data_IF_958628752675
#
_entry.id   IF_958628752675
#
_cell.length_a   1.000
_cell.length_b   1.000
_cell.length_c   1.000
_cell.angle_alpha   90.00
_cell.angle_beta   90.00
_cell.angle_gamma   90.00
#
_symmetry.space_group_name_H-M   'P 1'
#
loop_
_entity.id
_entity.type
_entity.pdbx_description
1 polymer ?
#
# COMPACT_ATOMS: atom_id res chain seq x y z
N UNK A 1 -35.20 -19.15 74.25
CA UNK A 1 -34.53 -18.55 73.03
C UNK A 1 -34.85 -16.85 72.89
N UNK A 2 -33.50 -16.12 73.36
CA UNK A 2 -33.27 -14.99 73.41
C UNK A 2 -33.07 -14.26 71.82
N UNK A 3 -34.26 -13.65 71.27
CA UNK A 3 -34.18 -13.29 70.04
C UNK A 3 -33.38 -11.84 69.50
N UNK A 4 -31.94 -12.00 68.49
CA UNK A 4 -31.18 -10.94 68.44
C UNK A 4 -31.75 -10.24 67.95
N UNK A 5 -31.57 -8.81 67.99
CA UNK A 5 -32.13 -7.38 67.54
C UNK A 5 -31.36 -6.73 66.08
N UNK A 6 -31.91 -6.76 65.30
CA UNK A 6 -32.01 -6.30 63.80
C UNK A 6 -30.54 -5.61 63.76
N UNK A 7 -30.03 -5.61 62.56
CA UNK A 7 -28.76 -4.87 62.04
C UNK A 7 -29.44 -3.36 61.69
N UNK A 8 -28.27 -2.49 62.66
CA UNK A 8 -28.22 -1.20 62.33
C UNK A 8 -28.01 -0.64 60.79
N UNK A 9 -29.55 0.07 60.51
CA UNK A 9 -29.26 0.54 58.77
C UNK A 9 -28.00 1.61 58.95
N UNK A 10 -27.01 1.98 57.89
CA UNK A 10 -26.36 2.51 57.28
C UNK A 10 -27.01 4.11 57.32
N UNK A 11 -26.02 4.68 58.48
CA UNK A 11 -26.06 5.86 58.81
C UNK A 11 -26.36 7.22 57.52
N UNK A 12 -27.25 7.59 57.40
CA UNK A 12 -27.66 8.99 56.51
C UNK A 12 -26.88 10.07 56.72
N UNK A 13 -26.13 10.14 57.72
CA UNK A 13 -24.97 11.36 57.76
C UNK A 13 -23.55 10.68 57.90
N UNK A 14 -23.41 9.87 57.96
CA UNK A 14 -21.55 9.60 57.40
C UNK A 14 -21.16 10.28 56.31
N UNK A 15 -20.76 10.89 56.53
CA UNK A 15 -19.96 11.74 55.29
C UNK A 15 -18.48 11.33 54.73
N UNK A 16 -19.12 10.58 53.52
CA UNK A 16 -18.30 9.75 52.98
C UNK A 16 -16.98 10.45 52.76
N UNK A 17 -16.14 9.95 53.37
CA UNK A 17 -14.36 10.18 53.28
C UNK A 17 -14.10 9.97 51.95
N UNK A 18 -13.45 11.34 51.74
CA UNK A 18 -13.11 11.56 50.17
C UNK A 18 -12.35 10.62 49.82
N UNK A 19 -12.67 9.84 48.88
CA UNK A 19 -11.84 8.80 48.36
C UNK A 19 -10.24 8.94 47.80
N UNK A 20 -10.00 7.97 48.16
CA UNK A 20 -8.46 8.27 48.24
C UNK A 20 -7.92 8.52 46.57
N UNK A 21 -7.06 9.58 46.56
CA UNK A 21 -6.85 10.34 45.60
C UNK A 21 -6.10 8.82 44.65
N UNK A 22 -6.57 9.03 43.33
CA UNK A 22 -6.21 8.06 42.45
C UNK A 22 -4.77 7.84 42.29
N UNK A 23 -3.61 6.78 42.36
CA UNK A 23 -2.69 6.53 41.77
C UNK A 23 -2.09 7.43 40.92
N UNK A 24 -0.76 8.11 40.68
CA UNK A 24 -0.47 8.68 39.04
C UNK A 24 -0.61 8.00 37.88
N UNK A 25 -0.17 7.02 37.90
CA UNK A 25 -0.46 6.22 36.56
C UNK A 25 -1.96 5.93 36.12
N UNK A 26 -2.81 5.20 37.23
CA UNK A 26 -4.19 5.84 36.82
C UNK A 26 -5.21 6.95 36.52
N UNK A 27 -4.40 8.00 36.98
CA UNK A 27 -4.80 9.23 36.10
C UNK A 27 -4.54 9.52 35.26
N UNK A 28 -3.12 9.06 34.59
CA UNK A 28 -2.89 9.26 32.97
C UNK A 28 -3.30 8.16 32.47
N UNK A 29 -3.70 6.83 32.80
CA UNK A 29 -4.23 6.13 32.07
C UNK A 29 -5.98 6.20 31.54
N UNK A 30 -6.44 6.62 32.83
CA UNK A 30 -7.99 7.24 32.53
C UNK A 30 -7.84 8.41 31.81
N UNK A 31 -7.05 9.76 31.91
CA UNK A 31 -6.73 10.50 30.57
C UNK A 31 -7.01 9.91 29.44
N UNK A 32 -5.61 8.94 29.27
CA UNK A 32 -5.46 7.82 27.83
C UNK A 32 -6.22 7.36 27.23
N UNK A 33 -7.63 6.99 28.18
CA UNK A 33 -8.62 6.52 28.22
C UNK A 33 -9.87 7.70 27.74
N UNK A 34 -10.04 8.55 28.18
CA UNK A 34 -10.79 9.89 27.56
C UNK A 34 -10.84 10.38 26.67
N UNK A 35 -9.15 10.32 26.11
CA UNK A 35 -8.35 11.03 24.72
C UNK A 35 -8.71 9.58 23.62
N UNK A 36 -8.84 8.36 24.00
CA UNK A 36 -9.36 7.60 23.27
C UNK A 36 -10.69 7.52 22.54
N UNK A 37 -11.27 8.06 24.05
CA UNK A 37 -13.00 7.79 23.74
C UNK A 37 -14.09 9.08 22.76
N UNK A 38 -12.63 10.62 22.87
CA UNK A 38 -12.92 11.41 22.08
C UNK A 38 -12.41 11.17 20.43
N UNK A 39 -11.07 10.45 20.50
CA UNK A 39 -11.10 10.33 19.22
C UNK A 39 -11.84 9.52 18.55
N UNK A 40 -12.52 8.49 19.25
CA UNK A 40 -13.17 7.42 18.43
C UNK A 40 -14.52 8.29 17.92
N UNK A 41 -15.04 9.08 18.57
CA UNK A 41 -16.55 9.90 18.58
C UNK A 41 -16.08 10.73 17.17
N UNK A 42 -15.04 11.34 17.33
CA UNK A 42 -14.18 11.89 16.10
C UNK A 42 -14.12 11.35 14.82
N UNK A 43 -13.85 10.08 15.04
CA UNK A 43 -13.26 8.96 13.72
C UNK A 43 -13.58 7.31 13.90
N UNK A 44 -15.11 7.08 13.99
CA UNK A 44 -15.50 6.50 14.44
C UNK A 44 -14.92 4.89 13.46
N UNK A 45 -14.21 5.29 12.44
CA UNK A 45 -13.77 4.39 11.04
C UNK A 45 -12.42 3.90 11.98
N UNK A 46 -11.69 4.31 12.62
CA UNK A 46 -10.80 4.19 13.12
C UNK A 46 -10.64 3.52 14.85
N UNK A 47 -11.83 3.26 14.87
CA UNK A 47 -11.94 2.90 16.80
C UNK A 47 -11.32 1.58 16.86
N UNK A 48 -11.44 0.75 15.70
CA UNK A 48 -10.51 -0.28 16.41
C UNK A 48 -8.82 -0.31 16.28
N UNK A 49 -8.67 0.83 15.37
CA UNK A 49 -6.84 0.90 15.64
C UNK A 49 -6.54 1.76 16.91
N UNK A 50 -7.98 3.34 17.37
CA UNK A 50 -7.34 3.67 18.78
C UNK A 50 -7.57 2.53 19.60
N UNK A 51 -8.53 1.71 19.47
CA UNK A 51 -8.19 0.29 20.93
C UNK A 51 -6.94 -0.13 20.81
N UNK A 52 -6.15 -0.87 19.72
CA UNK A 52 -5.63 -1.45 19.74
C UNK A 52 -4.25 -0.80 19.79
N UNK A 53 -3.88 0.74 19.97
CA UNK A 53 -2.87 1.46 20.78
C UNK A 53 -2.57 1.05 21.97
N UNK A 54 -1.31 0.44 22.67
CA UNK A 54 -0.77 -0.13 23.70
C UNK A 54 -0.63 1.29 25.02
N UNK A 55 -0.80 1.58 25.73
CA UNK A 55 0.15 2.89 26.57
C UNK A 55 1.22 2.28 27.62
N UNK A 56 2.15 3.17 26.89
CA UNK A 56 3.29 2.97 28.11
C UNK A 56 3.67 3.96 28.72
N UNK A 57 3.67 3.79 30.00
CA UNK A 57 4.00 4.87 30.92
C UNK A 57 5.80 4.75 31.38
N UNK A 58 5.69 6.19 30.74
CA UNK A 58 7.60 6.46 31.23
C UNK A 58 7.75 7.20 32.22
N UNK A 59 8.66 7.09 33.14
CA UNK A 59 9.50 7.47 34.63
C UNK A 59 9.09 8.94 34.52
N UNK A 60 8.15 9.12 35.63
CA UNK A 60 8.25 11.18 35.36
C UNK A 60 8.99 11.77 35.82
N UNK A 61 9.06 12.67 35.16
CA UNK A 61 10.46 13.71 35.65
C UNK A 61 9.80 14.73 36.59
N UNK A 62 10.63 14.15 37.74
CA UNK A 62 9.56 15.11 38.88
C UNK A 62 10.19 16.73 39.06
N UNK A 63 9.71 17.72 39.87
CA UNK A 63 10.16 18.84 39.85
C UNK A 63 10.79 18.82 41.37
N UNK A 64 12.19 19.26 41.25
CA UNK A 64 13.01 19.19 42.35
C UNK A 64 12.69 19.62 43.89
N UNK A 65 11.86 21.05 43.77
CA UNK A 65 11.16 21.07 44.56
C UNK A 65 9.64 20.98 45.26
N UNK A 66 9.18 20.66 44.33
CA UNK A 66 7.50 20.26 44.76
C UNK A 66 7.05 19.02 44.65
N UNK A 67 7.89 18.16 43.90
CA UNK A 67 8.12 16.46 43.71
C UNK A 67 6.62 16.00 42.49
N UNK A 68 6.32 17.53 42.45
CA UNK A 68 5.10 17.34 41.33
C UNK A 68 5.18 16.39 39.98
N UNK A 69 5.19 16.24 38.84
CA UNK A 69 5.15 15.89 37.88
C UNK A 69 5.01 16.71 36.39
N UNK A 70 6.25 17.20 36.09
CA UNK A 70 6.79 18.12 35.36
C UNK A 70 6.50 17.78 33.64
N UNK A 71 5.74 18.43 33.13
CA UNK A 71 6.01 17.98 31.26
C UNK A 71 6.92 17.88 30.62
N UNK A 72 7.21 16.97 29.81
CA UNK A 72 8.70 16.80 28.91
C UNK A 72 8.32 17.47 27.55
N UNK A 73 8.93 18.72 27.41
CA UNK A 73 8.63 19.28 25.84
C UNK A 73 8.61 18.11 24.39
N UNK A 74 9.61 17.34 25.16
CA UNK A 74 10.32 16.30 23.97
C UNK A 74 9.36 15.28 23.89
N UNK A 75 8.06 15.00 25.05
CA UNK A 75 7.14 13.73 24.74
C UNK A 75 5.57 14.41 24.50
N UNK A 76 5.55 15.96 24.00
CA UNK A 76 4.22 16.62 23.85
C UNK A 76 3.47 15.83 22.66
N UNK A 77 4.24 14.94 21.60
CA UNK A 77 3.58 14.26 21.16
C UNK A 77 2.91 12.51 21.40
N UNK A 78 3.81 12.58 22.34
CA UNK A 78 2.75 11.37 22.89
C UNK A 78 3.78 10.09 21.74
N UNK A 79 5.27 10.05 21.70
CA UNK A 79 5.84 8.99 20.72
C UNK A 79 5.75 7.83 20.66
N UNK A 80 4.68 6.94 19.40
CA UNK A 80 4.44 6.32 19.39
C UNK A 80 5.52 5.30 18.47
N UNK A 81 5.76 4.10 18.88
CA UNK A 81 6.17 2.93 18.00
C UNK A 81 5.80 2.07 16.84
N UNK A 82 6.54 1.14 15.99
CA UNK A 82 5.88 0.56 14.88
C UNK A 82 5.13 -1.00 15.51
N UNK A 83 5.18 -1.18 17.00
CA UNK A 83 5.18 -2.25 17.70
C UNK A 83 3.20 -1.66 18.58
N UNK A 84 2.73 -0.39 17.90
CA UNK A 84 1.85 0.12 18.67
C UNK A 84 1.96 0.91 19.85
N UNK A 85 3.43 0.82 20.74
CA UNK A 85 3.24 1.52 21.93
C UNK A 85 3.18 2.90 21.76
N UNK A 86 2.34 3.65 22.86
CA UNK A 86 2.14 5.19 22.46
C UNK A 86 3.02 5.18 23.86
N UNK A 87 3.99 5.90 24.04
CA UNK A 87 4.52 6.29 25.43
C UNK A 87 3.98 7.71 25.98
N UNK A 88 3.48 7.55 27.34
CA UNK A 88 3.43 8.21 28.23
C UNK A 88 4.14 8.98 29.16
N UNK A 89 4.45 9.91 28.84
CA UNK A 89 5.30 11.01 30.30
C UNK A 89 3.81 11.25 31.08
N UNK A 90 3.95 11.18 32.41
CA UNK A 90 2.71 11.21 33.04
C UNK A 90 2.84 13.34 33.45
N UNK A 91 3.69 13.67 33.41
CA UNK A 91 3.94 15.28 33.61
C UNK A 91 2.85 15.82 32.58
N UNK A 92 3.62 15.30 31.46
CA UNK A 92 2.90 15.59 29.87
C UNK A 92 1.00 15.68 29.88
N UNK A 93 1.19 14.25 30.05
CA UNK A 93 -0.26 13.56 29.69
C UNK A 93 -1.24 14.17 30.53
N UNK A 94 -1.27 14.60 32.02
CA UNK A 94 -2.03 14.94 32.70
C UNK A 94 -2.40 16.33 32.61
N UNK A 95 -1.04 17.39 31.66
CA UNK A 95 -1.36 18.82 31.43
C UNK A 95 -1.99 19.26 30.28
N UNK A 96 -1.66 18.38 29.19
CA UNK A 96 -2.43 18.46 28.02
C UNK A 96 -4.00 18.02 27.78
N UNK A 97 -4.55 18.81 27.05
CA UNK A 97 -6.03 18.99 26.95
C UNK A 97 -6.67 17.03 26.31
N UNK A 98 -7.66 16.82 26.84
CA UNK A 98 -7.84 15.34 25.82
C UNK A 98 -8.25 15.74 25.02
N UNK A 99 -8.31 16.32 24.02
CA UNK A 99 -8.98 16.92 23.07
C UNK A 99 -7.40 16.95 21.91
N UNK A 100 -6.41 16.82 22.04
CA UNK A 100 -5.29 17.29 22.19
C UNK A 100 -4.61 15.90 21.89
N UNK A 101 -4.73 15.56 22.92
CA UNK A 101 -4.03 13.69 23.25
C UNK A 101 -4.44 13.18 22.03
N UNK A 102 -6.30 13.32 21.88
CA UNK A 102 -7.25 12.45 21.41
C UNK A 102 -6.58 13.09 19.63
N UNK A 103 -6.14 14.18 19.23
CA UNK A 103 -5.44 14.48 17.82
C UNK A 103 -4.29 13.64 17.78
N UNK A 104 -3.30 13.65 18.61
CA UNK A 104 -2.14 12.83 18.36
C UNK A 104 -2.22 11.04 18.11
N UNK A 105 -3.38 10.64 18.79
CA UNK A 105 -3.71 9.53 18.96
C UNK A 105 -4.13 9.54 17.10
N UNK A 106 -5.16 10.23 16.83
CA UNK A 106 -5.46 9.86 15.47
C UNK A 106 -4.35 10.45 14.45
N UNK A 107 -3.50 11.28 14.41
CA UNK A 107 -2.05 11.28 14.31
C UNK A 107 -1.14 10.37 14.00
N UNK A 108 -1.19 9.26 14.76
CA UNK A 108 -0.33 8.46 15.54
C UNK A 108 -0.88 7.43 14.39
N UNK A 109 -1.95 6.54 14.71
CA UNK A 109 -2.70 5.88 13.58
C UNK A 109 -2.11 6.07 12.19
N UNK A 110 -1.99 7.27 11.90
CA UNK A 110 -1.69 7.52 10.09
C UNK A 110 -0.34 7.49 9.63
N UNK A 111 0.83 7.40 10.88
CA UNK A 111 1.40 7.09 10.46
C UNK A 111 2.16 5.18 11.11
N UNK A 112 1.11 4.63 11.48
CA UNK A 112 1.17 3.24 11.72
C UNK A 112 0.83 2.44 10.97
N UNK A 113 -0.51 2.90 10.43
CA UNK A 113 -1.01 1.99 9.10
C UNK A 113 -0.88 2.74 7.75
N UNK A 114 -0.14 3.57 7.09
CA UNK A 114 0.47 4.07 6.25
C UNK A 114 1.72 3.95 6.31
N UNK A 115 2.27 2.69 7.15
CA UNK A 115 3.52 2.02 7.09
C UNK A 115 4.80 3.17 6.81
N UNK A 116 4.51 4.55 7.50
CA UNK A 116 5.74 5.56 7.37
C UNK A 116 7.17 4.73 7.90
N UNK A 117 7.09 4.27 8.43
CA UNK A 117 8.54 3.98 9.09
C UNK A 117 9.39 2.92 8.13
N UNK A 118 8.22 2.01 7.27
CA UNK A 118 9.00 1.39 6.32
C UNK A 118 8.98 1.98 5.27
N UNK A 119 8.33 3.13 4.39
CA UNK A 119 8.05 3.75 3.65
C UNK A 119 9.35 4.92 3.88
N UNK A 120 10.34 4.84 4.89
CA UNK A 120 11.16 6.09 5.19
C UNK A 120 12.19 5.67 4.40
N UNK A 121 12.79 6.76 3.71
CA UNK A 121 14.14 6.20 2.98
C UNK A 121 15.25 5.85 3.70
N UNK A 122 16.13 5.53 3.30
CA UNK A 122 17.09 4.40 4.20
C UNK A 122 18.16 6.20 4.38
N UNK A 123 18.45 5.66 6.16
CA UNK A 123 19.72 6.82 6.28
C UNK A 123 20.86 6.68 5.36
N UNK A 124 21.15 8.08 5.08
CA UNK A 124 22.80 7.77 3.98
C UNK A 124 23.49 6.67 4.59
N UNK A 125 24.32 6.33 3.80
CA UNK A 125 25.27 5.48 4.26
C UNK A 125 26.53 6.16 5.26
N UNK A 126 26.52 6.09 6.54
CA UNK A 126 27.74 6.92 7.18
C UNK A 126 29.08 6.54 6.30
N UNK A 127 30.02 7.37 6.56
CA UNK A 127 31.28 7.11 6.32
C UNK A 127 31.66 5.91 6.16
N UNK A 128 32.30 5.05 5.10
CA UNK A 128 32.52 3.98 5.09
C UNK A 128 33.46 3.60 5.90
N UNK A 129 33.04 2.67 7.03
CA UNK A 129 34.19 1.70 7.60
C UNK A 129 34.79 0.90 6.59
N UNK A 130 36.04 0.94 6.22
CA UNK A 130 36.81 0.22 5.80
C UNK A 130 36.85 -1.33 5.27
N UNK A 131 37.68 -2.01 4.12
CA UNK A 131 36.75 -3.35 4.11
C UNK A 131 37.30 -4.65 5.17
N UNK A 132 36.47 -4.87 5.36
CA UNK A 132 36.02 -5.60 6.24
C UNK A 132 36.59 -7.04 5.63
N UNK A 133 37.57 -7.73 5.87
CA UNK A 133 37.51 -9.06 5.61
C UNK A 133 36.57 -10.15 5.50
N UNK A 134 36.03 -11.72 5.82
CA UNK A 134 35.36 -12.26 6.40
C UNK A 134 35.88 -13.28 6.92
N UNK A 135 35.53 -13.18 8.17
CA UNK A 135 36.06 -14.35 9.30
C UNK A 135 35.08 -14.76 10.50
N UNK A 136 34.67 -15.80 10.20
CA UNK A 136 33.54 -16.32 11.25
C UNK A 136 33.90 -16.83 12.49
N UNK A 137 33.48 -16.61 13.36
CA UNK A 137 33.65 -17.39 15.32
C UNK A 137 33.08 -16.28 16.14
N UNK A 138 32.14 -17.15 16.96
CA UNK A 138 31.72 -16.55 18.55
C UNK A 138 32.69 -15.78 19.30
N UNK A 139 31.93 -14.53 19.79
CA UNK A 139 32.01 -14.47 21.21
C UNK A 139 31.39 -12.77 21.17
N UNK A 140 30.55 -12.55 22.23
CA UNK A 140 29.23 -11.16 22.44
C UNK A 140 30.83 -10.53 22.72
N UNK A 141 31.38 -9.24 22.68
CA UNK A 141 32.19 -8.19 22.98
C UNK A 141 30.79 -7.34 24.65
N UNK A 142 31.51 -7.30 25.55
CA UNK A 142 31.33 -6.84 26.76
C UNK A 142 30.84 -5.28 26.81
N UNK A 143 29.79 -4.85 27.91
CA UNK A 143 29.35 -3.48 28.09
C UNK A 143 31.22 -2.62 28.60
N UNK A 144 31.58 -1.64 27.65
CA UNK A 144 31.99 -0.24 27.98
C UNK A 144 32.35 0.86 27.59
N UNK A 145 31.95 1.97 28.21
CA UNK A 145 31.61 3.26 27.72
C UNK A 145 30.81 3.80 26.21
N UNK A 146 29.97 4.74 26.75
CA UNK A 146 29.02 5.30 25.34
C UNK A 146 30.14 6.31 24.73
N UNK A 147 29.20 6.23 23.55
CA UNK A 147 29.91 7.18 22.68
C UNK A 147 28.53 8.62 22.80
N UNK A 148 29.40 9.42 23.31
CA UNK A 148 28.55 11.41 23.58
C UNK A 148 27.73 11.11 22.22
N UNK A 149 26.32 11.34 22.75
CA UNK A 149 25.31 11.80 21.57
C UNK A 149 25.72 12.58 20.71
N UNK A 150 26.66 11.91 19.71
CA UNK A 150 26.39 12.45 17.79
C UNK A 150 24.92 11.85 17.54
N UNK A 151 23.64 12.77 17.45
CA UNK A 151 22.47 12.88 16.77
C UNK A 151 22.83 12.11 15.51
N UNK A 152 22.19 10.95 15.19
CA UNK A 152 22.30 10.45 13.82
C UNK A 152 20.75 11.49 13.80
N UNK A 153 20.87 12.45 12.77
CA UNK A 153 19.81 13.38 12.73
C UNK A 153 18.68 12.35 11.81
N UNK A 154 17.40 12.02 12.65
CA UNK A 154 16.76 11.26 11.72
C UNK A 154 16.35 12.50 10.31
N UNK A 155 15.93 11.75 9.31
CA UNK A 155 15.72 12.30 8.11
C UNK A 155 14.59 13.31 8.38
N UNK A 156 14.96 14.70 8.81
CA UNK A 156 14.14 15.64 9.12
C UNK A 156 13.02 16.11 7.92
N UNK A 157 13.43 15.89 6.47
CA UNK A 157 12.32 16.14 5.44
C UNK A 157 11.04 15.05 5.36
N UNK A 158 11.99 13.67 5.83
CA UNK A 158 10.41 12.47 5.67
C UNK A 158 9.73 12.80 6.69
N UNK A 159 9.93 13.30 8.30
CA UNK A 159 8.96 13.20 9.10
C UNK A 159 8.29 14.25 9.47
N UNK A 160 8.04 15.41 7.91
CA UNK A 160 7.76 17.01 8.29
C UNK A 160 6.92 16.30 6.61
N UNK A 161 7.50 15.06 5.81
CA UNK A 161 6.31 14.96 4.84
C UNK A 161 5.26 13.85 5.05
N UNK A 162 5.91 12.84 6.11
CA UNK A 162 5.20 11.92 7.02
C UNK A 162 3.88 12.75 7.77
N UNK A 163 4.32 14.16 8.37
CA UNK A 163 3.31 15.00 9.85
C UNK A 163 1.92 15.64 8.12
N UNK A 164 3.14 16.02 7.29
CA UNK A 164 1.97 16.55 5.90
C UNK A 164 1.19 15.94 5.68
N UNK A 165 1.21 14.45 5.24
CA UNK A 165 0.16 13.42 5.03
C UNK A 165 -0.36 13.13 5.60
N UNK A 166 -0.38 12.98 6.94
CA UNK A 166 -1.46 12.32 8.47
C UNK A 166 -2.07 13.72 8.17
N UNK A 167 -1.51 15.12 8.81
CA UNK A 167 -1.97 16.10 8.81
C UNK A 167 -3.22 16.79 7.84
N UNK A 168 -3.10 16.17 6.71
CA UNK A 168 -4.18 16.78 5.85
C UNK A 168 -5.53 16.34 6.15
N UNK A 169 -5.20 14.77 6.60
CA UNK A 169 -6.50 14.04 6.99
C UNK A 169 -7.35 14.52 7.95
N UNK A 170 -6.44 15.47 9.18
CA UNK A 170 -6.70 16.01 10.19
C UNK A 170 -7.80 17.02 10.22
N UNK A 171 -6.98 17.98 9.38
CA UNK A 171 -7.44 19.28 9.00
C UNK A 171 -8.42 19.14 7.89
N UNK A 172 -8.94 18.10 7.14
CA UNK A 172 -10.22 18.13 5.96
C UNK A 172 -11.10 18.14 6.94
N UNK A 173 -11.06 17.12 8.51
CA UNK A 173 -12.12 16.81 9.74
C UNK A 173 -12.71 18.33 10.25
N UNK A 174 -11.70 18.98 10.29
CA UNK A 174 -12.15 20.57 11.00
C UNK A 174 -11.40 20.49 12.24
N UNK A 175 -10.69 19.49 12.91
CA UNK A 175 -9.86 19.28 14.24
C UNK A 175 -9.04 20.81 14.67
N UNK A 176 -9.30 21.09 15.60
CA UNK A 176 -8.45 22.36 15.93
C UNK A 176 -6.71 21.55 15.90
N UNK A 177 -5.51 21.76 15.45
CA UNK A 177 -4.64 21.39 14.90
C UNK A 177 -3.88 22.00 16.48
N UNK A 178 -3.02 21.21 16.97
CA UNK A 178 -1.65 21.67 18.13
C UNK A 178 -0.79 22.42 17.24
N UNK A 179 -0.25 23.38 18.39
CA UNK A 179 0.69 24.42 18.19
C UNK A 179 1.98 23.58 17.50
N UNK A 180 2.44 24.22 16.44
CA UNK A 180 4.04 24.21 15.72
C UNK A 180 4.18 22.61 14.95
N UNK A 181 2.28 22.27 14.43
CA UNK A 181 2.63 20.94 13.94
C UNK A 181 2.66 21.30 12.49
N UNK A 182 2.99 20.46 11.79
CA UNK A 182 3.18 21.13 10.23
C UNK A 182 1.75 20.28 9.63
N UNK A 183 1.22 21.14 8.57
CA UNK A 183 0.18 20.76 7.85
C UNK A 183 0.47 21.22 5.96
N UNK A 184 0.03 20.24 5.58
CA UNK A 184 0.12 21.20 3.85
C UNK A 184 -0.15 22.42 3.80
N UNK A 185 -1.29 23.13 4.20
CA UNK A 185 -1.35 24.58 4.32
C UNK A 185 -0.70 25.15 4.88
N UNK A 186 0.05 24.85 5.90
CA UNK A 186 0.55 25.43 6.82
C UNK A 186 1.83 25.81 5.97
N UNK A 187 2.67 25.00 5.17
CA UNK A 187 3.93 24.82 4.06
C UNK A 187 3.20 25.52 3.24
N UNK A 188 2.59 26.13 2.60
CA UNK A 188 1.77 26.60 1.02
C UNK A 188 1.77 25.47 0.34
N UNK A 189 1.42 24.17 0.23
CA UNK A 189 1.92 22.85 -0.46
C UNK A 189 0.37 22.66 -1.00
N UNK A 190 0.08 22.04 -1.92
CA UNK A 190 -1.13 21.54 -2.41
C UNK A 190 -1.38 20.32 -1.35
N UNK A 191 -3.03 20.46 -1.06
CA UNK A 191 -3.35 19.23 -0.29
C UNK A 191 -3.66 17.45 -0.92
N UNK A 192 -3.88 16.51 -0.37
CA UNK A 192 -4.26 15.15 -0.76
C UNK A 192 -2.71 14.60 -0.97
N UNK A 193 -1.87 14.92 -1.10
CA UNK A 193 -0.49 14.08 -1.39
C UNK A 193 -0.09 13.23 -0.48
N UNK A 194 0.68 12.19 -0.99
CA UNK A 194 1.81 11.19 -0.14
C UNK A 194 2.69 11.49 0.21
N UNK A 195 3.17 10.89 0.98
CA UNK A 195 4.57 11.22 2.11
C UNK A 195 5.28 11.12 1.00
N UNK A 196 5.67 10.43 -0.11
CA UNK A 196 6.78 10.86 -1.22
C UNK A 196 6.71 12.08 -2.06
N UNK A 197 5.69 12.63 -2.01
CA UNK A 197 5.45 13.83 -3.26
C UNK A 197 5.04 14.78 -2.27
N UNK A 198 5.28 14.81 -0.90
CA UNK A 198 5.76 15.83 -0.01
C UNK A 198 6.80 15.84 0.04
N UNK A 199 7.95 14.78 0.25
CA UNK A 199 9.39 14.64 0.57
C UNK A 199 10.08 15.49 -0.56
N UNK A 200 9.55 15.23 -2.08
CA UNK A 200 9.81 15.22 -2.90
C UNK A 200 9.89 17.58 -2.93
N UNK A 201 8.39 17.96 -2.41
CA UNK A 201 8.73 19.30 -2.27
C UNK A 201 9.07 20.20 -1.41
N UNK A 202 9.22 19.38 -0.08
CA UNK A 202 10.08 20.08 0.87
C UNK A 202 11.27 19.73 0.71
N UNK A 203 11.96 18.98 -0.04
CA UNK A 203 13.33 18.86 -0.29
C UNK A 203 13.76 20.29 -1.08
N UNK A 204 12.68 20.60 -2.19
CA UNK A 204 12.76 22.13 -3.11
C UNK A 204 12.53 23.31 -2.15
N UNK A 205 11.76 23.10 -1.24
CA UNK A 205 11.50 24.91 0.27
C UNK A 205 12.95 24.18 1.02
N UNK A 206 13.24 23.57 0.96
CA UNK A 206 14.63 23.54 2.08
C UNK A 206 16.21 23.61 1.18
N UNK A 207 15.88 23.32 -0.48
CA UNK A 207 17.11 23.95 -0.81
C UNK A 207 17.14 25.49 -1.31
N UNK A 208 15.79 26.11 -1.12
CA UNK A 208 15.41 27.27 -0.96
C UNK A 208 15.44 28.10 0.11
N UNK A 209 15.43 27.47 1.18
CA UNK A 209 15.02 27.93 2.67
C UNK A 209 17.42 28.45 2.73
N UNK A 210 17.70 27.44 2.38
CA UNK A 210 19.25 27.38 1.98
C UNK A 210 20.09 28.59 1.39
N UNK A 211 19.56 29.16 0.70
CA UNK A 211 19.77 30.42 -0.40
C UNK A 211 19.10 31.84 0.37
N UNK A 212 18.52 31.85 1.34
CA UNK A 212 18.24 33.04 2.21
C UNK A 212 16.64 32.95 2.68
N UNK A 213 15.79 31.73 2.56
CA UNK A 213 14.08 31.80 3.03
C UNK A 213 14.28 31.24 4.50
N UNK A 214 12.86 31.07 4.69
CA UNK A 214 12.36 31.26 6.51
C UNK A 214 12.68 29.72 6.39
N UNK A 215 13.30 29.42 7.53
CA UNK A 215 13.29 28.21 8.63
C UNK A 215 11.86 27.34 7.89
N UNK A 216 11.80 25.93 7.92
CA UNK A 216 11.16 24.84 8.22
C UNK A 216 10.75 24.66 9.37
N UNK A 217 9.37 24.59 10.26
CA UNK A 217 9.21 24.34 11.61
C UNK A 217 10.06 23.25 11.67
N UNK A 218 10.61 22.81 12.86
CA UNK A 218 11.17 21.99 13.40
C UNK A 218 10.47 20.58 13.72
N UNK A 219 10.72 19.38 13.39
CA UNK A 219 9.38 18.39 13.28
C UNK A 219 9.22 18.17 14.42
N UNK A 220 8.16 18.14 15.11
CA UNK A 220 7.77 17.47 16.32
C UNK A 220 8.08 15.72 16.40
N UNK A 221 8.38 15.65 17.40
CA UNK A 221 9.03 14.01 17.67
C UNK A 221 7.74 13.09 18.13
N UNK A 222 7.23 12.47 16.92
CA UNK A 222 6.20 11.19 16.68
C UNK A 222 6.53 10.08 16.95
N UNK A 223 8.15 9.52 17.24
CA UNK A 223 8.84 8.30 17.20
C UNK A 223 8.45 7.91 16.74
N UNK A 224 9.45 6.34 16.69
CA UNK A 224 9.58 4.76 15.46
C UNK A 224 8.67 5.17 14.57
N UNK A 225 7.59 5.06 14.89
CA UNK A 225 6.08 5.19 13.50
C UNK A 225 6.31 6.08 12.29
N UNK A 226 7.39 6.73 12.36
CA UNK A 226 7.57 8.31 11.46
C UNK A 226 8.31 7.51 10.90
N UNK A 227 9.98 7.15 11.02
CA UNK A 227 10.88 7.01 10.59
C UNK A 227 11.57 5.55 10.69
N UNK A 228 11.11 4.55 11.72
CA UNK A 228 11.47 3.55 12.06
C UNK A 228 12.34 2.88 12.87
N UNK A 229 12.85 3.97 13.40
CA UNK A 229 14.20 4.08 14.47
C UNK A 229 13.12 4.18 15.89
N UNK A 230 14.51 2.64 16.20
CA UNK A 230 13.65 2.37 17.95
C UNK A 230 14.13 3.40 18.26
N UNK A 231 14.24 4.52 19.39
CA UNK A 231 14.32 5.58 19.84
C UNK A 231 13.42 5.66 21.13
N UNK A 232 13.19 4.60 21.68
CA UNK A 232 12.38 4.56 23.13
C UNK A 232 12.56 5.65 24.20
N UNK A 233 11.70 6.68 24.69
CA UNK A 233 12.09 6.92 25.64
C UNK A 233 13.12 6.47 26.99
N UNK A 234 13.98 7.39 27.07
CA UNK A 234 14.37 7.09 28.60
C UNK A 234 13.42 6.43 29.57
N UNK A 235 13.71 5.67 30.48
CA UNK A 235 12.42 5.55 31.73
C UNK A 235 11.09 4.72 30.68
N UNK A 236 10.99 4.16 29.97
CA UNK A 236 9.79 3.41 29.42
C UNK A 236 10.90 1.78 29.90
N UNK A 237 9.52 1.33 30.38
CA UNK A 237 9.21 0.12 31.22
C UNK A 237 10.33 -1.30 30.57
N UNK A 238 10.08 -2.15 30.27
CA UNK A 238 10.48 -3.23 29.69
C UNK A 238 9.47 -3.07 29.03
N UNK A 239 9.98 -3.45 27.84
CA UNK A 239 9.15 -3.55 26.22
C UNK A 239 8.13 -4.29 26.49
N UNK A 240 6.47 -4.24 26.88
CA UNK A 240 5.53 -4.76 26.50
C UNK A 240 5.90 -5.26 25.30
N UNK A 241 4.30 -6.64 25.02
CA UNK A 241 4.67 -6.93 23.48
C UNK A 241 2.98 -6.00 23.27
N UNK A 242 3.89 -5.25 22.16
CA UNK A 242 2.58 -4.77 21.41
C UNK A 242 2.75 -5.76 20.07
N UNK A 243 1.82 -4.96 19.23
CA UNK A 243 1.55 -5.58 17.99
C UNK A 243 2.40 -6.16 17.16
N UNK A 244 2.46 -7.36 17.24
CA UNK A 244 2.73 -8.13 15.59
C UNK A 244 1.93 -8.25 14.21
N UNK A 245 3.02 -8.53 13.31
CA UNK A 245 3.05 -8.11 12.06
C UNK A 245 1.64 -8.88 11.80
N UNK A 246 1.08 -10.24 12.54
CA UNK A 246 -0.03 -10.95 11.91
C UNK A 246 -1.03 -9.76 12.36
N UNK A 247 -1.08 -9.37 13.76
CA UNK A 247 -2.13 -9.01 14.30
C UNK A 247 -2.08 -7.26 13.78
N UNK A 248 -1.35 -6.83 13.11
CA UNK A 248 -1.30 -5.13 12.56
C UNK A 248 -1.93 -6.23 11.66
N UNK A 249 -1.54 -6.52 10.74
CA UNK A 249 -2.63 -6.62 9.23
C UNK A 249 -3.72 -7.29 9.23
N UNK A 250 -4.54 -8.17 10.38
CA UNK A 250 -5.80 -8.19 10.60
C UNK A 250 -6.76 -7.03 11.48
N UNK A 251 -5.61 -6.20 11.93
CA UNK A 251 -6.30 -4.95 12.24
C UNK A 251 -6.51 -3.54 11.17
N UNK A 252 -5.37 -3.64 10.43
CA UNK A 252 -5.40 -2.68 8.83
C UNK A 252 -6.67 -3.30 8.32
N UNK A 253 -6.92 -4.57 8.21
CA UNK A 253 -8.00 -5.01 6.90
C UNK A 253 -9.40 -4.82 7.91
N UNK A 254 -9.37 -4.94 8.88
CA UNK A 254 -10.21 -4.83 9.32
C UNK A 254 -10.87 -3.09 9.37
N UNK A 255 -9.83 -2.32 9.80
CA UNK A 255 -10.25 -0.97 9.53
C UNK A 255 -10.50 -0.21 8.13
N UNK A 256 -10.11 -1.06 7.17
CA UNK A 256 -10.16 -0.94 5.81
C UNK A 256 -11.44 -1.65 5.47
N UNK A 257 -11.90 -2.67 5.95
CA UNK A 257 -13.22 -2.85 5.87
C UNK A 257 -14.31 -1.97 6.25
N UNK A 258 -14.15 -1.74 7.78
CA UNK A 258 -14.86 -0.61 8.18
C UNK A 258 -15.05 0.60 7.76
N UNK A 259 -14.09 1.06 6.86
CA UNK A 259 -13.79 3.06 6.13
C UNK A 259 -14.75 2.39 5.00
N UNK A 260 -14.92 1.24 4.32
CA UNK A 260 -15.57 0.84 2.58
C UNK A 260 -17.13 1.22 3.46
N UNK A 261 -16.97 -0.24 4.52
CA UNK A 261 -18.80 0.24 4.98
C UNK A 261 -19.25 1.07 5.61
N UNK A 262 -18.87 2.47 5.70
CA UNK A 262 -19.04 3.89 6.00
C UNK A 262 -19.54 4.53 4.90
N UNK A 263 -17.84 4.67 4.26
CA UNK A 263 -17.86 5.21 2.96
C UNK A 263 -19.20 4.71 2.03
N UNK A 264 -19.99 3.19 2.17
CA UNK A 264 -20.79 3.50 1.44
C UNK A 264 -22.55 3.84 1.83
N UNK A 265 -22.12 3.83 3.19
CA UNK A 265 -23.86 4.51 3.84
C UNK A 265 -23.26 6.53 3.94
N UNK A 266 -22.85 6.67 2.79
CA UNK A 266 -22.46 8.17 2.58
C UNK A 266 -21.71 8.46 3.68
N UNK A 267 -20.64 7.91 5.01
CA UNK A 267 -20.13 8.89 5.93
C UNK A 267 -19.10 9.88 5.34
N UNK A 268 -19.42 10.79 6.34
CA UNK A 268 -18.43 11.56 5.86
C UNK A 268 -16.55 11.19 6.42
N UNK A 269 -16.22 11.27 5.00
CA UNK A 269 -14.61 10.25 5.86
C UNK A 269 -13.93 11.60 4.71
N UNK A 270 -12.61 11.53 5.51
CA UNK A 270 -11.21 12.28 4.42
C UNK A 270 -11.28 11.59 3.18
N UNK A 271 -10.33 12.44 2.26
CA UNK A 271 -10.17 11.49 0.83
C UNK A 271 -8.77 10.17 1.43
N UNK A 272 -7.99 10.63 2.14
CA UNK A 272 -6.69 10.01 2.57
C UNK A 272 -6.95 8.70 2.63
N UNK A 273 -8.12 8.51 4.01
CA UNK A 273 -8.66 7.16 4.44
C UNK A 273 -9.48 6.66 3.20
N UNK A 274 -10.07 6.99 2.40
CA UNK A 274 -10.72 6.01 1.57
C UNK A 274 -9.78 5.40 0.78
N UNK A 275 -8.94 6.08 0.02
CA UNK A 275 -7.68 5.93 -0.90
C UNK A 275 -6.85 4.83 0.28
N UNK A 276 -6.41 4.67 1.01
CA UNK A 276 -6.27 3.92 1.82
C UNK A 276 -6.62 2.85 1.88
N UNK A 277 -7.63 2.68 2.57
CA UNK A 277 -8.78 1.58 2.66
C UNK A 277 -8.84 0.94 1.20
N UNK A 278 -9.26 1.70 -0.18
CA UNK A 278 -9.08 0.92 -1.46
C UNK A 278 -7.99 0.09 -1.83
N UNK A 279 -6.88 0.85 -1.44
CA UNK A 279 -5.23 -0.02 -1.90
C UNK A 279 -5.38 -0.86 -0.51
N UNK A 280 -5.72 -0.71 0.37
CA UNK A 280 -5.38 -1.73 1.17
C UNK A 280 -6.58 -2.80 0.96
N UNK A 281 -7.56 -3.41 0.63
CA UNK A 281 -8.36 -3.97 0.03
C UNK A 281 -8.67 -4.20 -1.05
N UNK A 282 -8.08 -3.77 -2.25
CA UNK A 282 -7.80 -3.80 -3.62
C UNK A 282 -6.76 -3.80 -4.17
N UNK A 283 -5.27 -4.46 -3.31
CA UNK A 283 -4.33 -4.23 -3.80
C UNK A 283 -4.15 -4.16 -5.71
N UNK A 284 -3.64 -3.23 -6.08
CA UNK A 284 -3.20 -3.38 -7.22
C UNK A 284 -2.55 -4.39 -7.89
N UNK A 285 -3.45 -5.59 -8.13
CA UNK A 285 -2.91 -6.84 -8.54
C UNK A 285 -1.57 -6.51 -9.10
N UNK A 286 0.03 -6.48 -9.54
CA UNK A 286 0.89 -6.42 -10.67
C UNK A 286 0.17 -7.51 -11.44
N UNK A 287 -0.92 -7.66 -12.23
CA UNK A 287 -1.38 -8.41 -13.09
C UNK A 287 -0.66 -8.81 -14.67
N UNK A 288 0.71 -7.62 -14.50
CA UNK A 288 1.82 -8.15 -15.40
C UNK A 288 2.93 -9.09 -14.81
N UNK A 289 2.86 -8.94 -13.13
CA UNK A 289 3.46 -10.01 -12.61
C UNK A 289 2.75 -11.83 -12.88
N UNK A 290 1.80 -11.41 -12.93
CA UNK A 290 0.50 -13.08 -12.99
C UNK A 290 0.62 -13.19 -14.35
N UNK A 291 0.40 -12.80 -15.62
CA UNK A 291 0.30 -12.56 -16.66
C UNK A 291 1.98 -13.13 -17.54
N UNK A 292 2.59 -12.27 -16.69
CA UNK A 292 4.40 -13.00 -16.86
C UNK A 292 4.23 -14.57 -16.44
N UNK A 293 3.69 -15.06 -14.97
CA UNK A 293 3.60 -15.91 -14.10
C UNK A 293 3.36 -16.88 -15.10
N UNK A 294 1.61 -16.91 -15.84
CA UNK A 294 1.28 -17.35 -16.32
C UNK A 294 1.54 -17.77 -17.66
N UNK A 295 2.22 -16.86 -18.85
CA UNK A 295 3.18 -17.01 -19.39
C UNK A 295 4.55 -17.69 -19.48
N UNK A 296 4.92 -17.96 -18.68
CA UNK A 296 6.04 -18.26 -17.76
C UNK A 296 5.74 -19.61 -17.67
N UNK A 297 4.20 -19.85 -16.91
CA UNK A 297 3.78 -21.64 -16.74
C UNK A 297 3.48 -21.99 -17.91
N UNK A 298 2.40 -21.37 -18.77
CA UNK A 298 2.60 -21.94 -20.09
C UNK A 298 3.81 -22.53 -21.14
N UNK A 299 4.67 -21.43 -20.96
CA UNK A 299 6.13 -21.68 -21.34
C UNK A 299 6.97 -22.41 -21.00
N UNK A 300 6.76 -22.86 -19.37
CA UNK A 300 7.54 -23.73 -18.97
C UNK A 300 6.99 -25.15 -19.19
N UNK A 301 6.33 -25.28 -20.19
CA UNK A 301 5.86 -26.63 -20.76
C UNK A 301 6.79 -26.52 -22.23
N UNK A 302 7.29 -25.76 -22.13
CA UNK A 302 8.21 -25.14 -23.74
C UNK A 302 9.23 -24.79 -23.86
N UNK A 303 9.80 -23.67 -22.68
CA UNK A 303 10.96 -22.92 -22.58
C UNK A 303 12.07 -23.82 -21.64
N UNK A 304 12.29 -25.03 -22.28
CA UNK A 304 13.51 -25.72 -22.26
C UNK A 304 14.35 -26.08 -23.09
N UNK A 305 16.08 -26.42 -22.92
CA UNK A 305 16.27 -27.65 -23.94
C UNK A 305 15.84 -28.86 -23.32
N UNK A 306 14.51 -29.33 -23.88
CA UNK A 306 13.36 -30.03 -23.14
C UNK A 306 12.79 -31.20 -23.70
N UNK A 307 12.58 -30.74 -25.42
CA UNK A 307 12.20 -31.41 -26.78
C UNK A 307 12.89 -31.74 -27.47
N UNK A 308 13.14 -33.17 -27.91
CA UNK A 308 14.28 -33.57 -28.90
C UNK A 308 13.15 -33.85 -30.19
N UNK A 309 13.91 -33.24 -30.91
CA UNK A 309 13.31 -32.98 -32.15
C UNK A 309 14.94 -33.75 -33.29
N UNK A 310 14.10 -34.70 -34.25
CA UNK A 310 14.83 -35.51 -35.21
C UNK A 310 14.55 -34.88 -36.75
N UNK A 311 13.02 -33.42 -36.56
CA UNK A 311 13.18 -33.12 -38.00
C UNK A 311 14.16 -32.07 -38.56
N UNK A 312 15.22 -31.85 -37.71
CA UNK A 312 16.55 -31.63 -37.93
C UNK A 312 17.83 -32.08 -37.07
N UNK A 313 17.88 -33.39 -37.40
CA UNK A 313 19.12 -33.73 -36.53
C UNK A 313 20.11 -33.01 -36.38
N UNK A 314 20.91 -33.29 -35.00
CA UNK A 314 21.98 -32.70 -34.56
C UNK A 314 23.53 -32.87 -35.36
N UNK A 315 24.20 -31.89 -35.84
CA UNK A 315 25.29 -32.75 -36.70
C UNK A 315 26.46 -33.06 -36.21
N UNK A 316 26.36 -33.19 -34.52
CA UNK A 316 27.76 -33.81 -33.45
C UNK A 316 27.18 -35.73 -33.92
N UNK A 317 28.31 -35.95 -34.83
CA UNK A 317 28.17 -37.17 -34.90
C UNK A 317 28.70 -38.43 -33.50
N UNK A 318 28.31 -39.53 -33.34
CA UNK A 318 28.16 -40.07 -32.40
C UNK A 318 28.55 -41.73 -33.21
N UNK A 319 29.32 -42.49 -32.61
CA UNK A 319 29.79 -43.80 -33.55
C UNK A 319 28.72 -44.42 -33.28
N UNK A 320 28.70 -45.42 -34.36
CA UNK A 320 27.07 -46.42 -34.31
C UNK A 320 26.01 -46.25 -35.01
N UNK A 321 26.04 -44.85 -36.14
CA UNK A 321 24.82 -44.71 -36.80
C UNK A 321 23.38 -44.06 -36.30
N UNK A 322 23.40 -43.94 -35.06
CA UNK A 322 22.77 -43.29 -34.08
C UNK A 322 22.48 -42.00 -34.49
N UNK A 323 21.43 -41.85 -35.17
CA UNK A 323 20.68 -40.78 -35.51
C UNK A 323 20.47 -39.26 -33.64
N UNK A 324 21.35 -38.44 -34.18
CA UNK A 324 21.25 -37.97 -32.21
C UNK A 324 19.48 -36.67 -32.70
N UNK A 325 18.97 -36.13 -31.72
CA UNK A 325 18.15 -35.17 -31.41
C UNK A 325 18.73 -34.05 -31.37
N UNK A 326 17.94 -33.32 -32.16
CA UNK A 326 18.49 -31.57 -31.88
C UNK A 326 17.40 -30.79 -30.32
N UNK A 327 18.12 -30.58 -29.70
CA UNK A 327 17.50 -29.47 -28.91
C UNK A 327 16.12 -27.95 -28.98
N UNK A 328 15.60 -28.59 -29.23
CA UNK A 328 14.83 -26.74 -29.60
C UNK A 328 13.81 -26.49 -28.38
N UNK A 329 14.02 -25.09 -28.19
CA UNK A 329 13.20 -24.07 -27.28
C UNK A 329 12.38 -23.09 -28.10
N UNK A 330 11.35 -23.54 -28.62
CA UNK A 330 10.16 -22.72 -29.52
C UNK A 330 10.09 -21.85 -27.73
N UNK A 331 9.69 -20.49 -28.64
CA UNK A 331 9.12 -19.64 -27.59
C UNK A 331 7.64 -19.14 -27.93
N UNK A 332 6.47 -18.87 -27.21
CA UNK A 332 5.17 -19.30 -27.28
C UNK A 332 4.65 -18.27 -28.47
N UNK A 333 3.72 -18.59 -29.40
CA UNK A 333 3.43 -17.77 -30.13
C UNK A 333 1.74 -17.22 -29.72
N UNK A 334 1.74 -15.75 -29.32
CA UNK A 334 0.68 -15.33 -28.87
C UNK A 334 -0.14 -14.37 -29.79
N UNK A 335 -1.87 -15.03 -29.68
CA UNK A 335 -2.28 -13.94 -30.57
C UNK A 335 -3.26 -13.48 -29.45
N UNK A 336 -3.33 -12.49 -29.93
CA UNK A 336 -3.82 -10.90 -29.43
C UNK A 336 -5.27 -10.27 -29.94
N UNK A 337 -6.32 -10.85 -28.74
CA UNK A 337 -7.69 -10.04 -29.62
C UNK A 337 -7.74 -8.78 -28.82
N UNK A 338 -8.02 -7.42 -29.45
CA UNK A 338 -8.46 -6.21 -28.93
C UNK A 338 -10.00 -6.18 -28.92
N UNK A 339 -11.21 -6.02 -28.42
CA UNK A 339 -12.19 -5.46 -28.40
C UNK A 339 -12.35 -3.68 -28.50
N UNK A 340 -13.10 -3.92 -30.01
CA UNK A 340 -12.85 -2.19 -30.11
C UNK A 340 -14.49 -1.91 -30.65
N UNK A 341 -15.39 -2.47 -30.27
CA UNK A 341 -16.67 -1.98 -30.00
C UNK A 341 -16.90 -0.20 -28.87
N UNK A 342 -18.45 -0.32 -29.26
CA UNK A 342 -18.86 1.34 -29.42
C UNK A 342 -18.60 1.48 -27.71
N UNK A 343 -18.74 0.05 -26.65
CA UNK A 343 -18.73 0.35 -25.15
C UNK A 343 -17.21 0.98 -24.69
N UNK A 344 -15.96 0.63 -25.82
CA UNK A 344 -14.22 1.37 -25.44
C UNK A 344 -14.42 3.01 -25.57
N UNK A 345 -14.29 2.98 -24.75
CA UNK A 345 -13.92 4.54 -24.92
C UNK A 345 -12.33 4.71 -24.84
N UNK A 346 -12.27 5.78 -25.80
CA UNK A 346 -10.67 6.34 -25.64
C UNK A 346 -9.72 6.27 -24.91
N UNK A 347 -10.18 6.03 -23.46
CA UNK A 347 -9.75 6.09 -22.28
C UNK A 347 -8.86 4.44 -22.50
N UNK A 348 -10.14 3.55 -22.62
CA UNK A 348 -10.09 2.04 -22.10
C UNK A 348 -8.81 1.65 -23.38
N UNK A 349 -8.93 2.70 -24.56
CA UNK A 349 -8.42 2.18 -25.75
C UNK A 349 -6.88 2.58 -25.52
N UNK A 350 -6.62 3.60 -24.87
CA UNK A 350 -5.17 4.13 -24.65
C UNK A 350 -4.73 3.36 -23.45
N UNK A 351 -5.34 2.61 -22.43
CA UNK A 351 -5.14 1.31 -21.37
C UNK A 351 -4.85 0.27 -22.17
N UNK A 352 -5.37 -0.55 -23.01
CA UNK A 352 -5.00 -1.46 -23.74
C UNK A 352 -3.36 -1.17 -24.67
N UNK A 353 -3.73 0.00 -25.51
CA UNK A 353 -2.21 -0.10 -26.05
C UNK A 353 -0.99 0.02 -25.38
N UNK A 354 -1.56 0.46 -24.05
CA UNK A 354 -0.18 1.02 -22.80
C UNK A 354 0.19 -0.50 -22.55
N UNK A 355 -0.92 -1.22 -22.02
CA UNK A 355 -0.85 -2.70 -21.90
C UNK A 355 0.04 -3.78 -23.09
N UNK A 356 -0.28 -3.37 -24.03
CA UNK A 356 0.47 -4.35 -25.58
C UNK A 356 1.85 -4.01 -25.36
N UNK A 357 2.13 -2.45 -25.33
CA UNK A 357 3.23 -2.13 -25.23
C UNK A 357 4.44 -3.00 -24.03
N UNK A 358 3.64 -3.41 -23.22
CA UNK A 358 4.43 -3.62 -22.08
C UNK A 358 4.50 -5.25 -22.05
N UNK A 359 3.35 -5.81 -22.63
CA UNK A 359 3.60 -7.54 -23.01
C UNK A 359 4.85 -7.53 -24.36
N UNK A 360 4.66 -7.05 -25.41
CA UNK A 360 5.61 -6.60 -26.21
C UNK A 360 6.44 -6.64 -25.69
N UNK A 361 7.05 -5.40 -24.91
CA UNK A 361 8.47 -5.41 -24.29
C UNK A 361 8.96 -5.86 -23.55
N UNK A 362 7.70 -7.35 -22.56
CA UNK A 362 8.74 -8.72 -21.56
C UNK A 362 8.43 -9.77 -22.07
N UNK A 363 7.16 -9.95 -23.37
CA UNK A 363 7.00 -11.27 -23.62
C UNK A 363 7.31 -11.66 -24.84
N UNK A 364 8.47 -10.75 -25.49
CA UNK A 364 9.14 -10.72 -27.28
C UNK A 364 10.83 -10.58 -26.92
N UNK A 365 11.81 -11.60 -27.00
CA UNK A 365 12.82 -11.03 -27.08
C UNK A 365 12.90 -10.66 -28.64
N UNK A 366 13.85 -9.77 -29.19
CA UNK A 366 14.57 -9.63 -30.29
C UNK A 366 14.16 -9.65 -31.81
N UNK A 367 13.82 -11.10 -32.09
CA UNK A 367 12.79 -11.68 -32.77
C UNK A 367 11.14 -11.72 -33.20
N UNK A 368 10.80 -11.59 -32.41
CA UNK A 368 8.96 -12.19 -32.10
C UNK A 368 8.41 -11.11 -32.77
N UNK A 369 7.03 -11.12 -33.51
CA UNK A 369 6.04 -10.24 -33.73
C UNK A 369 4.96 -10.78 -33.04
N UNK A 370 3.79 -9.59 -32.42
CA UNK A 370 2.79 -10.64 -31.97
C UNK A 370 1.69 -10.10 -33.16
N UNK A 371 0.60 -11.35 -33.09
CA UNK A 371 -0.43 -11.22 -34.05
C UNK A 371 -1.95 -10.72 -33.38
N UNK A 372 -2.18 -9.22 -33.76
CA UNK A 372 -3.01 -8.59 -33.15
C UNK A 372 -4.28 -8.59 -33.64
N UNK A 373 -5.55 -9.10 -33.86
CA UNK A 373 -7.13 -8.98 -34.44
C UNK A 373 -7.93 -7.95 -33.62
N UNK A 374 -8.21 -7.05 -34.01
CA UNK A 374 -9.22 -6.09 -33.64
C UNK A 374 -10.70 -6.68 -34.23
N UNK A 375 -11.66 -6.91 -32.69
CA UNK A 375 -12.92 -7.37 -33.31
C UNK A 375 -14.08 -6.94 -32.25
N UNK A 376 -14.96 -6.24 -32.85
CA UNK A 376 -15.87 -5.75 -32.82
C UNK A 376 -17.36 -7.09 -33.12
N UNK A 377 -18.07 -6.60 -33.93
CA UNK A 377 -19.12 -7.62 -34.15
C UNK A 377 -18.68 -8.63 -34.99
N UNK A 378 -17.52 -7.94 -35.78
CA UNK A 378 -16.73 -8.99 -36.52
C UNK A 378 -15.26 -9.36 -36.35
N UNK A 379 -14.45 -10.35 -36.71
CA UNK A 379 -13.08 -10.12 -36.64
C UNK A 379 -12.53 -9.53 -37.74
N UNK A 380 -11.74 -8.41 -37.30
CA UNK A 380 -11.03 -7.80 -38.64
C UNK A 380 -9.76 -8.56 -39.00
N UNK A 381 -9.04 -8.00 -40.08
CA UNK A 381 -7.72 -8.55 -40.61
C UNK A 381 -6.94 -8.45 -39.41
N UNK A 382 -5.88 -9.43 -39.58
CA UNK A 382 -4.80 -9.58 -38.41
C UNK A 382 -3.35 -9.02 -39.12
N UNK A 383 -3.17 -8.10 -37.72
CA UNK A 383 -2.40 -6.86 -37.92
C UNK A 383 -1.30 -8.18 -37.25
N UNK A 384 0.31 -8.02 -37.83
CA UNK A 384 1.57 -8.22 -37.40
C UNK A 384 2.35 -7.26 -37.28
N UNK A 385 2.53 -6.99 -35.64
CA UNK A 385 2.76 -5.77 -34.69
C UNK A 385 4.36 -5.89 -34.32
N UNK A 386 5.22 -5.37 -34.33
CA UNK A 386 6.42 -5.60 -33.40
C UNK A 386 6.60 -3.96 -32.34
N UNK A 387 5.69 -2.86 -32.52
CA UNK A 387 5.61 -1.89 -31.73
C UNK A 387 3.97 -1.34 -31.89
N UNK A 388 3.60 -0.79 -30.92
CA UNK A 388 2.30 -0.61 -29.92
C UNK A 388 2.02 0.27 -31.14
N UNK A 389 2.56 1.28 -31.27
CA UNK A 389 2.77 2.34 -32.59
C UNK A 389 2.24 1.88 -33.99
N UNK A 390 2.66 0.63 -34.63
CA UNK A 390 2.12 0.18 -35.24
C UNK A 390 0.47 -0.13 -35.49
N UNK A 391 0.36 -0.67 -34.41
CA UNK A 391 -1.19 -0.86 -34.61
C UNK A 391 -2.13 0.16 -34.93
N UNK A 392 -3.03 -0.46 -36.01
CA UNK A 392 -4.30 0.50 -36.44
C UNK A 392 -5.16 -0.45 -35.71
N UNK A 393 -6.20 0.61 -35.15
CA UNK A 393 -7.60 0.22 -34.41
C UNK A 393 -8.31 0.35 -35.26
N UNK A 394 -9.16 -0.78 -35.73
CA UNK A 394 -10.57 -0.75 -36.69
C UNK A 394 -11.56 -1.56 -36.26
N UNK A 395 -12.48 -0.60 -36.25
CA UNK A 395 -14.16 -1.09 -35.65
C UNK A 395 -14.82 -0.20 -35.25
N UNK A 396 -15.66 -0.31 -34.16
CA UNK A 396 -16.84 0.79 -33.59
C UNK A 396 -17.91 0.28 -33.61
N UNK A 397 -18.28 -0.71 -34.06
CA UNK A 397 -19.64 -1.77 -34.02
C UNK A 397 -20.23 -2.29 -32.68
N UNK A 398 -20.90 -3.21 -32.87
CA UNK A 398 -21.66 -4.53 -31.42
C UNK A 398 -20.47 -5.21 -31.51
N UNK A 399 -20.50 -6.03 -30.28
CA UNK A 399 -19.56 -6.95 -29.36
C UNK A 399 -19.72 -8.65 -29.52
N UNK A 400 -19.34 -8.94 -30.88
CA UNK A 400 -19.18 -10.64 -30.59
C UNK A 400 -17.57 -11.30 -30.48
N UNK A 401 -16.90 -11.56 -29.26
CA UNK A 401 -16.01 -12.46 -28.95
C UNK A 401 -15.70 -13.74 -29.19
N UNK A 402 -16.73 -14.37 -29.91
CA UNK A 402 -16.69 -15.56 -30.57
C UNK A 402 -15.99 -15.53 -31.47
N UNK A 403 -16.13 -14.25 -32.59
CA UNK A 403 -15.98 -14.24 -34.04
C UNK A 403 -14.43 -13.93 -33.74
N UNK A 404 -13.82 -12.83 -32.54
CA UNK A 404 -12.45 -12.93 -32.26
C UNK A 404 -11.62 -13.85 -32.00
N UNK A 405 -11.85 -15.31 -31.03
CA UNK A 405 -11.48 -15.78 -30.76
C UNK A 405 -11.06 -17.07 -32.14
N UNK A 406 -12.40 -17.09 -32.36
CA UNK A 406 -12.33 -17.91 -34.20
C UNK A 406 -11.70 -17.88 -34.94
N UNK A 407 -11.30 -16.49 -35.25
CA UNK A 407 -10.28 -15.58 -36.15
C UNK A 407 -8.44 -16.08 -35.69
N UNK A 408 -8.54 -16.01 -33.88
CA UNK A 408 -7.28 -16.43 -34.07
C UNK A 408 -7.02 -17.92 -33.61
N UNK A 409 -8.04 -18.49 -33.92
CA UNK A 409 -7.79 -20.08 -33.78
C UNK A 409 -7.62 -20.68 -35.61
N UNK A 410 -7.76 -19.11 -36.59
CA UNK A 410 -7.94 -19.87 -37.68
C UNK A 410 -6.78 -19.60 -38.43
N UNK A 411 -5.53 -19.05 -37.59
CA UNK A 411 -4.11 -18.59 -37.66
C UNK A 411 -3.47 -19.60 -38.18
N UNK A 412 -2.72 -19.61 -39.12
CA UNK A 412 -1.25 -21.01 -39.34
C UNK A 412 0.25 -19.75 -39.02
N UNK A 413 0.55 -20.01 -38.24
CA UNK A 413 0.98 -21.66 -37.25
C UNK A 413 -0.04 -21.19 -35.89
N UNK A 414 -0.81 -22.17 -35.43
CA UNK A 414 -1.57 -21.77 -34.64
C UNK A 414 -1.36 -21.37 -33.64
N UNK A 415 -1.67 -20.33 -32.64
CA UNK A 415 -1.00 -20.07 -31.71
C UNK A 415 -1.11 -20.83 -30.13
N UNK A 416 -0.45 -20.45 -29.30
CA UNK A 416 -0.54 -21.46 -27.67
C UNK A 416 -0.95 -20.42 -26.94
N UNK A 417 -1.03 -19.60 -27.31
CA UNK A 417 -1.67 -18.74 -26.28
C UNK A 417 -3.06 -17.61 -27.32
N UNK A 418 -4.34 -17.70 -26.64
CA UNK A 418 -5.10 -16.38 -27.24
C UNK A 418 -4.70 -15.19 -25.81
N UNK A 419 -5.04 -14.12 -25.94
CA UNK A 419 -5.44 -12.84 -25.02
C UNK A 419 -6.69 -11.75 -25.52
N UNK A 420 -7.38 -11.94 -24.66
CA UNK A 420 -8.83 -11.11 -25.02
C UNK A 420 -8.49 -9.82 -24.23
N UNK A 421 -8.42 -9.17 -24.61
CA UNK A 421 -8.98 -7.50 -24.25
C UNK A 421 -10.06 -6.99 -24.26
N UNK A 422 -10.96 -6.44 -23.25
CA UNK A 422 -12.39 -6.08 -23.67
C UNK A 422 -12.86 -5.91 -22.07
N UNK A 423 -13.73 -4.94 -22.08
CA UNK A 423 -14.79 -4.53 -20.99
C UNK A 423 -15.42 -5.86 -20.32
N UNK A 424 -16.03 -6.98 -21.13
CA UNK A 424 -16.64 -8.16 -21.23
C UNK A 424 -18.51 -8.02 -21.53
N UNK A 425 -18.52 -6.57 -21.99
CA UNK A 425 -20.09 -6.85 -22.25
C UNK A 425 -19.89 -7.37 -23.73
N UNK A 426 -20.02 -9.02 -23.89
CA UNK A 426 -19.74 -9.77 -25.07
C UNK A 426 -20.42 -10.85 -24.74
N UNK A 427 -21.26 -11.51 -25.90
CA UNK A 427 -21.35 -13.36 -26.08
C UNK A 427 -19.76 -13.90 -26.05
N UNK A 428 -19.48 -15.36 -25.10
CA UNK A 428 -18.42 -15.90 -25.53
C UNK A 428 -19.01 -17.08 -25.55
N UNK A 429 -17.94 -17.99 -26.44
CA UNK A 429 -17.95 -19.05 -26.67
C UNK A 429 -18.25 -19.90 -25.73
N UNK A 430 -19.77 -21.04 -26.15
CA UNK A 430 -20.12 -21.93 -24.92
C UNK A 430 -19.28 -22.98 -24.89
N UNK A 431 -17.82 -23.79 -25.53
CA UNK A 431 -17.01 -24.25 -25.70
C UNK A 431 -15.83 -23.97 -25.59
N UNK A 432 -14.66 -24.19 -24.51
CA UNK A 432 -13.35 -24.41 -24.03
C UNK A 432 -12.90 -24.59 -25.26
N UNK A 433 -12.00 -22.98 -25.98
CA UNK A 433 -11.42 -23.50 -27.06
C UNK A 433 -10.31 -24.63 -26.81
N UNK A 434 -9.53 -25.19 -28.09
CA UNK A 434 -8.25 -25.78 -27.79
C UNK A 434 -6.93 -25.16 -27.43
N UNK A 435 -7.05 -23.67 -26.92
CA UNK A 435 -5.92 -23.12 -26.90
C UNK A 435 -6.23 -22.32 -25.95
N UNK A 436 -5.21 -21.93 -24.94
CA UNK A 436 -5.94 -21.67 -23.41
C UNK A 436 -6.25 -20.09 -23.98
N UNK A 437 -7.12 -19.43 -23.11
CA UNK A 437 -7.33 -18.34 -23.34
C UNK A 437 -7.34 -17.47 -22.11
N UNK A 438 -7.21 -16.49 -22.00
CA UNK A 438 -6.65 -15.71 -20.93
C UNK A 438 -7.50 -14.31 -21.44
N UNK A 439 -8.66 -13.89 -20.66
CA UNK A 439 -9.33 -12.71 -20.60
C UNK A 439 -8.90 -11.70 -19.88
N UNK A 440 -8.17 -10.74 -20.10
CA UNK A 440 -7.71 -9.30 -19.40
C UNK A 440 -8.93 -8.14 -19.57
N UNK A 441 -9.95 -8.28 -18.74
CA UNK A 441 -11.18 -7.74 -18.11
C UNK A 441 -10.97 -6.49 -17.43
N UNK A 442 -10.70 -5.36 -18.15
CA UNK A 442 -11.42 -3.82 -17.83
C UNK A 442 -12.70 -3.92 -16.87
N UNK A 443 -12.08 -3.88 -15.32
CA UNK A 443 -13.67 -3.33 -14.78
C UNK A 443 -14.22 -2.15 -15.00
N UNK A 444 -15.64 -2.59 -15.02
CA UNK A 444 -16.83 -1.50 -15.15
C UNK A 444 -16.51 -0.46 -13.89
N UNK A 445 -16.59 0.79 -14.01
CA UNK A 445 -16.74 1.15 -12.88
C UNK A 445 -17.76 1.27 -11.84
N UNK A 446 -18.07 1.90 -11.01
CA UNK A 446 -19.31 1.16 -9.94
C UNK A 446 -20.87 1.60 -10.15
N UNK A 447 -21.03 0.43 -10.38
CA UNK A 447 -22.61 0.24 -11.15
C UNK A 447 -23.06 -0.63 -12.04
N UNK A 448 -21.61 -0.66 -13.29
CA UNK A 448 -22.03 -1.50 -14.34
C UNK A 448 -21.69 -2.91 -14.29
N UNK A 449 -23.02 -4.00 -14.39
CA UNK A 449 -23.09 -5.51 -14.19
C UNK A 449 -22.60 -5.46 -15.42
N UNK A 450 -21.20 -6.42 -15.90
CA UNK A 450 -21.12 -7.44 -17.17
C UNK A 450 -22.48 -7.92 -17.85
N UNK A 451 -22.92 -8.02 -18.77
CA UNK A 451 -24.68 -8.64 -19.19
C UNK A 451 -24.24 -10.16 -19.25
N UNK A 452 -22.88 -10.61 -19.25
CA UNK A 452 -22.54 -11.99 -19.48
C UNK A 452 -21.42 -12.39 -18.51
N UNK A 453 -21.08 -13.05 -17.09
CA UNK A 453 -19.95 -13.38 -16.27
C UNK A 453 -18.76 -14.13 -17.42
N UNK A 454 -17.42 -13.89 -18.01
CA UNK A 454 -16.91 -14.46 -18.00
C UNK A 454 -16.54 -16.48 -18.01
N UNK A 455 -16.58 -16.75 -18.93
CA UNK A 455 -16.48 -18.36 -18.59
C UNK A 455 -15.25 -19.18 -17.48
N UNK A 456 -16.26 -19.67 -17.46
CA UNK A 456 -15.53 -20.31 -15.89
C UNK A 456 -14.27 -20.78 -16.67
N UNK A 457 -14.36 -21.56 -18.18
CA UNK A 457 -13.11 -21.96 -18.65
C UNK A 457 -11.47 -21.30 -19.25
N UNK A 458 -12.04 -19.95 -19.24
CA UNK A 458 -10.83 -18.88 -19.23
C UNK A 458 -10.83 -18.26 -17.93
N UNK A 459 -9.40 -18.15 -17.75
CA UNK A 459 -8.51 -17.59 -17.04
C UNK A 459 -9.06 -15.91 -17.20
N UNK A 460 -9.60 -15.26 -16.23
CA UNK A 460 -9.58 -14.06 -16.20
C UNK A 460 -8.73 -12.77 -15.71
N UNK A 461 -8.13 -11.93 -16.16
CA UNK A 461 -7.06 -11.31 -14.91
C UNK A 461 -8.17 -9.90 -14.85
N UNK A 462 -8.13 -8.99 -14.04
CA UNK A 462 -8.77 -7.97 -13.85
C UNK A 462 -8.04 -6.95 -14.23
N UNK A 463 -7.92 -6.02 -15.34
CA UNK A 463 -7.22 -4.65 -15.70
C UNK A 463 -8.01 -3.28 -15.15
N UNK A 464 -7.19 -2.65 -14.42
CA UNK A 464 -7.61 -1.10 -13.69
C UNK A 464 -8.07 -0.17 -14.42
N UNK A 465 -9.24 0.29 -14.89
CA UNK A 465 -9.59 1.44 -15.69
C UNK A 465 -8.75 2.63 -15.50
N UNK A 466 -7.99 2.61 -16.75
CA UNK A 466 -6.99 3.68 -16.83
C UNK A 466 -6.78 4.82 -16.13
N UNK A 467 -5.77 4.80 -15.26
CA UNK A 467 -4.98 5.98 -15.34
C UNK A 467 -4.26 6.21 -16.32
N UNK A 468 -3.66 7.32 -17.38
CA UNK A 468 -2.76 7.34 -18.03
C UNK A 468 -1.28 7.50 -17.08
N UNK A 469 -0.51 6.56 -17.27
CA UNK A 469 1.06 7.19 -17.37
C UNK A 469 1.52 7.96 -18.26
N UNK A 470 2.06 8.91 -18.17
CA UNK A 470 2.20 10.35 -18.72
C UNK A 470 3.68 9.82 -19.61
N UNK A 471 3.40 9.51 -21.50
CA UNK A 471 4.34 8.83 -22.27
C UNK A 471 3.80 8.18 -23.56
N UNK A 472 2.41 7.96 -23.70
CA UNK A 472 1.87 7.36 -25.03
C UNK A 472 1.37 8.22 -26.14
N UNK A 473 2.52 8.34 -26.87
CA UNK A 473 1.80 8.80 -28.02
C UNK A 473 0.51 8.43 -28.93
N UNK A 474 -0.45 9.47 -28.94
CA UNK A 474 -1.49 8.77 -29.67
C UNK A 474 -1.49 8.25 -31.46
N UNK A 475 -2.05 6.93 -31.42
CA UNK A 475 -2.28 5.85 -32.56
C UNK A 475 -2.91 6.99 -33.60
N UNK A 476 -2.96 6.85 -34.57
CA UNK A 476 -3.73 7.58 -35.46
C UNK A 476 -5.23 6.79 -35.70
N UNK A 477 -6.10 6.71 -35.65
CA UNK A 477 -7.25 6.66 -35.58
C UNK A 477 -8.00 6.95 -36.90
N UNK A 478 -8.54 6.36 -37.65
CA UNK A 478 -9.50 6.27 -38.56
C UNK A 478 -10.60 5.48 -38.54
N UNK A 479 -12.10 6.73 -38.52
CA UNK A 479 -12.95 6.63 -38.31
C UNK A 479 -13.41 5.95 -39.76
#
# INVERSE_FOLDING_TARGET
>A
MIAAPPPAGPDPGAERAPAPAPDLAEQVLARFTQARLWAAARAPYLARALFALQPVLVEARLDETTGEPVADPALRAFPTDTRWRVHLDPGTALTTPVAEIGWWMLHHIGHLVRHHAVRAPAPPPGPAAGPTVPAAGRSAPSRGAAPAAGAREAPRPWNLAADAEVNDDLESMGLTTPVGVVSPRGLGLPPGRLAEEYLSLIEVLDAAHRRGGRPLADPIDCGGAVDGIDDAPPGAGEPAPGLDDTERDLLELAVAREIETRSARRATIPGGWRRWAQGRLHPAVDWRAELGALLRRGVRRTAGRVDFTYARPSRRKTGDGIVMPAMVGPDPDVALVVDTSGSITPTLLTGFLTEITAILARAAGPRRRVRLICCDRRAHGVQTVRRAQDIELIGGGGTDQREGIGAALALRPRPDLILVLTDGQTPWPDRRPPVPVVIALVEPGPGLRAETPPPAWARTIPLPAGHPSAGAAVARSRT
#
